data_IF_684725397518
#
_entry.id   IF_684725397518
#
_cell.length_a   1.000
_cell.length_b   1.000
_cell.length_c   1.000
_cell.angle_alpha   90.00
_cell.angle_beta   90.00
_cell.angle_gamma   90.00
#
_symmetry.space_group_name_H-M   'P 1'
#
loop_
_entity.id
_entity.type
_entity.pdbx_description
1 polymer ?
#
# COMPACT_ATOMS: atom_id res chain seq x y z
N UNK A 1 -21.39 7.58 -13.14
CA UNK A 1 -21.36 6.67 -12.01
C UNK A 1 -21.07 7.55 -10.59
N UNK A 2 -22.33 7.52 -9.54
CA UNK A 2 -22.74 8.26 -8.56
C UNK A 2 -21.61 7.44 -7.79
N UNK A 3 -20.64 7.94 -6.74
CA UNK A 3 -19.98 6.90 -5.75
C UNK A 3 -20.72 7.31 -4.60
N UNK A 4 -20.63 6.06 -4.08
CA UNK A 4 -21.54 5.96 -2.57
C UNK A 4 -20.68 6.48 -1.56
N UNK A 5 -21.68 6.79 -0.28
CA UNK A 5 -20.74 7.06 0.69
C UNK A 5 -19.56 6.19 1.18
N UNK A 6 -20.08 4.99 0.80
CA UNK A 6 -19.01 3.62 1.35
C UNK A 6 -17.96 3.64 0.14
N UNK A 7 -17.83 4.00 -1.04
CA UNK A 7 -16.72 4.27 -1.81
C UNK A 7 -16.00 5.22 -1.42
N UNK A 8 -16.49 6.30 -1.39
CA UNK A 8 -15.39 7.50 -1.10
C UNK A 8 -14.78 7.62 0.74
N UNK A 9 -15.53 6.89 1.69
CA UNK A 9 -14.49 6.15 2.67
C UNK A 9 -13.59 5.39 2.11
N UNK A 10 -13.70 4.61 1.78
CA UNK A 10 -12.72 3.62 0.70
C UNK A 10 -11.62 4.07 -0.31
N UNK A 11 -12.14 5.03 -0.89
CA UNK A 11 -11.06 6.16 -1.47
C UNK A 11 -10.53 6.85 -0.37
N UNK A 12 -10.39 7.28 0.32
CA UNK A 12 -9.95 8.39 1.70
C UNK A 12 -8.87 6.83 2.10
N UNK A 13 -9.15 6.03 3.03
CA UNK A 13 -8.34 5.17 3.19
C UNK A 13 -6.98 5.01 1.95
N UNK A 14 -7.33 4.64 0.50
CA UNK A 14 -6.39 4.45 -0.57
C UNK A 14 -5.49 5.86 -0.30
N UNK A 15 -6.11 6.85 -0.18
CA UNK A 15 -5.09 8.67 0.13
C UNK A 15 -4.10 7.94 1.00
N UNK A 16 -4.76 7.33 2.71
CA UNK A 16 -3.66 6.89 3.55
C UNK A 16 -3.09 6.29 3.09
N UNK A 17 -3.13 5.14 2.53
CA UNK A 17 -1.99 3.91 2.03
C UNK A 17 -1.06 5.10 1.24
N UNK A 18 -1.44 5.36 0.27
CA UNK A 18 -0.20 6.62 -0.61
C UNK A 18 0.26 7.51 0.30
N UNK A 19 -0.08 8.24 1.11
CA UNK A 19 0.68 8.89 2.27
C UNK A 19 1.95 8.36 3.00
N UNK A 20 1.32 7.07 3.56
CA UNK A 20 2.35 6.15 4.03
C UNK A 20 3.22 5.85 2.89
N UNK A 21 2.99 5.46 2.28
CA UNK A 21 3.83 5.02 0.76
C UNK A 21 5.24 5.81 0.34
N UNK A 22 4.68 6.87 0.79
CA UNK A 22 5.27 8.23 0.32
C UNK A 22 6.50 8.18 1.46
N UNK A 23 5.98 8.09 2.52
CA UNK A 23 7.51 7.98 3.68
C UNK A 23 7.91 6.88 3.57
N UNK A 24 7.49 5.83 3.37
CA UNK A 24 8.53 4.45 2.97
C UNK A 24 9.61 4.86 1.93
N UNK A 25 9.16 5.50 0.79
CA UNK A 25 9.82 6.06 -0.13
C UNK A 25 11.13 7.14 0.27
N UNK A 26 10.78 7.73 0.56
CA UNK A 26 11.20 8.58 1.13
C UNK A 26 12.93 8.29 2.09
N UNK A 27 12.15 7.18 3.02
CA UNK A 27 13.38 6.76 3.54
C UNK A 27 13.99 5.26 3.23
N UNK A 28 13.73 5.05 2.16
CA UNK A 28 14.19 4.01 1.27
C UNK A 28 15.79 4.65 1.30
N UNK A 29 16.26 5.99 1.06
CA UNK A 29 17.59 6.51 0.43
C UNK A 29 18.36 6.49 1.75
N UNK A 30 17.58 6.16 3.17
CA UNK A 30 18.77 5.98 4.17
C UNK A 30 19.10 4.56 4.40
N UNK A 31 18.74 3.85 3.67
CA UNK A 31 18.30 2.76 4.45
C UNK A 31 19.65 1.48 3.49
N UNK A 32 20.33 0.40 4.19
CA UNK A 32 21.35 0.26 3.35
C UNK A 32 20.45 -1.13 2.46
N UNK A 33 21.35 -1.99 0.89
CA UNK A 33 21.15 -2.38 0.43
C UNK A 33 20.19 -3.70 1.54
N UNK A 34 20.90 -4.22 2.29
CA UNK A 34 20.20 -5.27 3.26
C UNK A 34 19.20 -4.76 3.90
N UNK A 35 19.19 -4.12 4.57
CA UNK A 35 17.99 -3.09 5.14
C UNK A 35 16.62 -3.06 4.11
N UNK A 36 16.70 -2.81 2.67
CA UNK A 36 16.45 -2.77 1.72
C UNK A 36 15.56 -4.08 1.24
N UNK A 37 16.36 -4.86 1.41
CA UNK A 37 16.10 -6.38 1.29
C UNK A 37 15.38 -7.01 2.22
N UNK A 38 15.44 -6.63 3.33
CA UNK A 38 14.80 -7.34 4.46
C UNK A 38 13.39 -6.43 4.56
N UNK A 39 13.40 -5.20 4.14
CA UNK A 39 11.96 -4.60 3.96
C UNK A 39 11.00 -4.57 3.09
N UNK A 40 11.48 -4.93 1.91
CA UNK A 40 10.78 -5.64 0.69
C UNK A 40 10.10 -7.20 1.20
N UNK A 41 11.31 -8.07 1.68
CA UNK A 41 10.82 -9.34 2.56
C UNK A 41 9.70 -9.17 3.36
N UNK A 42 9.52 -8.28 4.20
CA UNK A 42 8.52 -7.83 5.19
C UNK A 42 6.92 -7.68 4.62
N UNK A 43 7.25 -6.62 3.12
CA UNK A 43 6.05 -6.47 2.43
C UNK A 43 5.47 -7.42 1.75
N UNK A 44 6.21 -8.22 1.43
CA UNK A 44 5.66 -9.44 0.83
C UNK A 44 4.88 -10.15 2.04
N UNK A 45 5.37 -10.49 2.97
CA UNK A 45 4.69 -11.10 3.96
C UNK A 45 3.24 -10.24 4.29
N UNK A 46 3.39 -9.21 4.69
CA UNK A 46 2.00 -8.50 5.02
C UNK A 46 0.88 -9.18 4.35
N UNK A 47 -0.16 -9.70 5.15
CA UNK A 47 -1.70 -9.92 4.67
C UNK A 47 -2.67 -8.59 5.42
N UNK A 48 -3.64 -8.15 4.14
CA UNK A 48 -3.15 -8.12 2.96
C UNK A 48 -1.71 -7.05 2.80
N UNK A 49 -1.79 -6.87 1.48
CA UNK A 49 -0.68 -6.04 0.82
C UNK A 49 -1.31 -5.72 -0.07
N UNK A 50 -0.73 -4.53 -0.77
CA UNK A 50 -1.45 -3.80 -1.98
C UNK A 50 -1.50 -4.71 -3.02
N UNK A 51 -0.93 -5.25 -3.30
CA UNK A 51 -1.25 -6.06 -4.54
C UNK A 51 -2.16 -7.53 -4.57
N UNK A 52 -2.51 -8.00 -3.56
CA UNK A 52 -3.68 -9.05 -2.67
C UNK A 52 -4.92 -8.19 -3.12
N UNK A 53 -4.81 -6.63 -2.28
CA UNK A 53 -6.05 -6.23 -2.30
C UNK A 53 -6.46 -5.75 -3.44
N UNK A 54 -5.80 -5.14 -4.46
CA UNK A 54 -5.90 -4.70 -5.88
C UNK A 54 -6.25 -6.08 -6.94
N UNK A 55 -5.78 -7.51 -6.42
CA UNK A 55 -6.20 -8.56 -6.94
C UNK A 55 -8.26 -8.74 -6.30
N UNK A 56 -7.77 -8.33 -5.38
CA UNK A 56 -9.45 -9.34 -4.68
C UNK A 56 -10.37 -7.68 -5.39
N UNK A 57 -9.99 -6.80 -5.97
CA UNK A 57 -10.94 -5.52 -6.58
C UNK A 57 -11.27 -5.57 -7.68
N UNK A 58 -10.15 -6.34 -8.57
CA UNK A 58 -10.39 -6.35 -9.55
C UNK A 58 -10.97 -7.54 -10.20
N UNK A 59 -11.43 -8.37 -9.00
CA UNK A 59 -12.18 -9.93 -9.61
C UNK A 59 -13.60 -9.26 -9.12
N UNK A 60 -14.36 -9.26 -10.43
CA UNK A 60 -15.75 -9.02 -10.17
C UNK A 60 -16.03 -10.27 -11.16
#
# INVERSE_FOLDING_TARGET
>A
MQATGELIRMMNYVDDIATTARRIQAGVQTLTDEERRRLAEYMKKSDPNLIKMLEALEKV
#
